data_IF_290852102866
#
_entry.id   IF_290852102866
#
_cell.length_a   1.000
_cell.length_b   1.000
_cell.length_c   1.000
_cell.angle_alpha   90.00
_cell.angle_beta   90.00
_cell.angle_gamma   90.00
#
_symmetry.space_group_name_H-M   'P 1'
#
loop_
_entity.id
_entity.type
_entity.pdbx_description
1 polymer ?
#
# COMPACT_ATOMS: atom_id res chain seq x y z
N UNK A 1 44.46 15.12 -12.81
CA UNK A 1 44.17 14.31 -13.23
C UNK A 1 42.99 13.70 -12.67
N UNK A 2 41.80 13.19 -13.71
CA UNK A 2 40.70 13.21 -13.22
C UNK A 2 40.57 11.90 -13.66
N UNK A 3 40.40 11.01 -12.42
CA UNK A 3 40.04 9.61 -13.60
C UNK A 3 38.59 9.61 -13.76
N UNK A 4 39.05 9.22 -15.05
CA UNK A 4 37.39 8.71 -15.39
C UNK A 4 37.15 7.11 -14.73
N UNK A 5 35.45 7.15 -14.02
CA UNK A 5 34.83 6.29 -14.22
C UNK A 5 34.38 5.43 -15.30
N UNK A 6 35.26 4.81 -15.31
CA UNK A 6 34.75 3.54 -16.63
C UNK A 6 33.34 3.20 -16.54
N UNK A 7 32.04 3.13 -17.07
CA UNK A 7 31.12 2.40 -16.70
C UNK A 7 31.25 0.77 -17.18
N UNK A 8 30.80 0.04 -16.54
CA UNK A 8 30.97 -1.47 -17.02
C UNK A 8 30.04 -1.44 -18.66
N UNK A 9 30.48 -2.07 -19.54
CA UNK A 9 29.73 -2.57 -20.28
C UNK A 9 28.84 -3.50 -20.54
N UNK A 10 27.68 -2.85 -20.53
CA UNK A 10 26.73 -4.06 -20.39
C UNK A 10 26.44 -5.12 -21.61
N UNK A 11 27.22 -6.50 -21.43
CA UNK A 11 27.20 -7.14 -22.58
C UNK A 11 26.35 -7.93 -23.02
N UNK A 12 25.10 -7.90 -21.91
CA UNK A 12 23.90 -8.55 -22.12
C UNK A 12 22.84 -8.11 -22.83
N UNK A 13 22.20 -8.39 -24.00
CA UNK A 13 21.17 -7.96 -24.66
C UNK A 13 19.77 -8.38 -23.59
N UNK A 14 19.37 -7.57 -23.17
CA UNK A 14 18.10 -7.74 -21.87
C UNK A 14 16.85 -8.78 -22.70
N UNK A 15 16.85 -9.78 -21.95
CA UNK A 15 15.91 -10.98 -22.41
C UNK A 15 14.27 -10.41 -22.57
N UNK A 16 14.04 -10.11 -23.84
CA UNK A 16 12.74 -9.48 -24.34
C UNK A 16 11.87 -9.73 -22.99
N UNK A 17 10.76 -9.02 -22.89
CA UNK A 17 10.04 -9.66 -21.89
C UNK A 17 8.86 -10.79 -23.12
N UNK A 18 8.06 -11.77 -22.77
CA UNK A 18 7.33 -11.78 -23.12
C UNK A 18 6.01 -11.35 -23.80
N UNK A 19 6.02 -11.26 -24.79
CA UNK A 19 4.50 -10.80 -25.22
C UNK A 19 3.42 -10.97 -25.05
N UNK A 20 2.85 -10.51 -23.72
CA UNK A 20 1.72 -11.08 -23.67
C UNK A 20 0.55 -10.67 -24.35
N UNK A 21 -0.11 -11.47 -25.01
CA UNK A 21 -1.31 -11.15 -25.66
C UNK A 21 -2.97 -10.00 -25.24
N UNK A 22 -3.08 -9.86 -26.04
CA UNK A 22 -4.49 -8.77 -25.60
C UNK A 22 -5.45 -8.97 -24.39
N UNK A 23 -5.16 -10.37 -24.69
CA UNK A 23 -6.59 -11.28 -23.73
C UNK A 23 -5.80 -11.00 -22.32
N UNK A 24 -4.37 -11.48 -21.87
CA UNK A 24 -3.72 -11.17 -20.84
C UNK A 24 -3.77 -10.18 -20.19
N UNK A 25 -3.46 -8.81 -20.92
CA UNK A 25 -3.65 -7.61 -20.44
C UNK A 25 -5.03 -6.90 -19.66
N UNK A 26 -6.55 -7.73 -20.37
CA UNK A 26 -7.14 -7.39 -20.31
C UNK A 26 -7.60 -8.06 -18.46
N UNK A 27 -7.58 -9.33 -18.86
CA UNK A 27 -7.66 -10.37 -17.75
C UNK A 27 -6.73 -9.93 -16.57
N UNK A 28 -5.67 -9.22 -16.59
CA UNK A 28 -4.70 -8.36 -15.35
C UNK A 28 -5.05 -7.11 -14.90
N UNK A 29 -5.82 -6.23 -16.01
CA UNK A 29 -6.54 -5.07 -15.56
C UNK A 29 -7.90 -5.26 -14.77
N UNK A 30 -8.71 -6.27 -15.46
CA UNK A 30 -10.43 -6.44 -14.64
C UNK A 30 -9.89 -7.47 -13.65
N UNK A 31 -8.97 -8.16 -12.80
CA UNK A 31 -8.35 -8.31 -11.65
C UNK A 31 -7.88 -7.28 -10.94
N UNK A 32 -7.35 -6.36 -11.91
CA UNK A 32 -6.74 -4.69 -10.63
C UNK A 32 -8.24 -3.99 -10.35
N UNK A 33 -9.42 -4.08 -10.80
CA UNK A 33 -10.77 -3.08 -10.89
C UNK A 33 -12.17 -4.10 -10.59
N UNK A 34 -11.36 -4.84 -10.71
CA UNK A 34 -12.73 -6.38 -9.62
C UNK A 34 -12.72 -6.45 -8.19
N UNK A 35 -12.51 -5.20 -7.35
CA UNK A 35 -12.31 -5.83 -5.86
C UNK A 35 -13.70 -5.22 -5.24
N UNK A 36 -14.02 -6.16 -4.22
CA UNK A 36 -15.52 -6.32 -3.62
C UNK A 36 -15.17 -6.12 -1.80
N UNK A 37 -15.98 -5.39 -1.35
CA UNK A 37 -16.35 -5.33 -0.07
C UNK A 37 -16.20 -6.82 0.71
N UNK A 38 -15.39 -6.89 1.52
CA UNK A 38 -15.44 -8.07 2.74
C UNK A 38 -15.75 -8.01 3.93
N UNK A 39 -16.09 -9.01 4.73
CA UNK A 39 -16.39 -9.07 6.05
C UNK A 39 -16.14 -7.54 6.84
N UNK A 40 -17.45 -7.36 7.94
CA UNK A 40 -16.73 -5.91 8.64
C UNK A 40 -16.07 -6.28 9.61
N UNK A 41 -15.14 -5.48 10.56
CA UNK A 41 -14.50 -5.65 10.98
C UNK A 41 -15.03 -5.50 12.56
N UNK A 42 -15.04 -6.36 13.50
CA UNK A 42 -15.71 -5.83 14.77
C UNK A 42 -14.84 -5.54 15.89
N UNK A 43 -14.25 -4.31 15.74
CA UNK A 43 -12.98 -3.57 16.19
C UNK A 43 -13.43 -2.93 17.08
N UNK A 44 -13.47 -2.78 18.83
CA UNK A 44 -14.17 -1.87 19.78
C UNK A 44 -14.06 -0.50 19.76
N UNK A 45 -12.27 -0.31 19.00
CA UNK A 45 -11.56 0.61 19.70
C UNK A 45 -11.82 1.68 18.45
N UNK A 46 -12.13 1.71 17.41
CA UNK A 46 -12.61 2.33 16.02
C UNK A 46 -14.10 2.38 15.51
N UNK A 47 -14.60 1.53 16.35
CA UNK A 47 -15.84 1.03 15.30
C UNK A 47 -16.43 1.28 14.23
N UNK A 48 -15.32 0.47 13.21
CA UNK A 48 -15.00 1.24 11.84
C UNK A 48 -15.94 1.28 10.73
N UNK A 49 -16.77 0.15 11.18
CA UNK A 49 -17.91 -0.19 10.60
C UNK A 49 -19.17 0.68 10.95
N UNK A 50 -19.23 0.93 11.96
CA UNK A 50 -20.80 1.53 12.84
C UNK A 50 -20.33 3.43 12.49
N UNK A 51 -18.73 3.81 12.50
CA UNK A 51 -18.22 4.92 12.22
C UNK A 51 -18.51 5.43 10.75
N UNK A 52 -18.33 4.38 9.71
CA UNK A 52 -18.63 4.88 8.31
C UNK A 52 -19.67 4.08 7.82
N UNK A 53 -20.49 5.11 6.59
CA UNK A 53 -21.44 4.67 6.38
C UNK A 53 -21.46 3.75 5.12
N UNK A 54 -22.36 2.92 4.59
CA UNK A 54 -22.29 2.06 3.64
C UNK A 54 -21.82 2.24 2.28
N UNK A 55 -22.40 3.94 2.18
CA UNK A 55 -22.26 4.92 0.51
C UNK A 55 -20.56 5.25 1.03
N UNK A 56 -20.02 5.57 2.08
CA UNK A 56 -18.69 6.13 2.32
C UNK A 56 -17.62 4.84 1.53
N UNK A 57 -18.02 4.07 2.24
CA UNK A 57 -17.35 2.19 1.65
C UNK A 57 -17.46 2.22 0.32
N UNK A 58 -18.55 2.48 -0.39
CA UNK A 58 -19.07 1.75 -1.50
C UNK A 58 -18.17 2.81 -2.56
N UNK A 59 -18.65 4.55 -2.61
CA UNK A 59 -17.86 4.89 -3.23
C UNK A 59 -16.52 4.75 -3.27
N UNK A 60 -15.73 4.96 -1.94
CA UNK A 60 -14.20 4.41 -2.06
C UNK A 60 -13.52 3.36 -2.67
N UNK A 61 -14.70 2.21 -2.78
CA UNK A 61 -14.39 1.22 -3.61
C UNK A 61 -14.25 1.45 -4.98
N UNK A 62 -15.40 2.25 -5.15
CA UNK A 62 -15.98 2.28 -6.71
C UNK A 62 -14.47 3.09 -7.39
N UNK A 63 -14.29 4.60 -6.41
CA UNK A 63 -13.17 5.51 -6.71
C UNK A 63 -11.94 4.37 -6.89
N UNK A 64 -11.08 3.12 -6.04
CA UNK A 64 -10.33 2.51 -5.91
C UNK A 64 -10.49 1.63 -7.10
N UNK A 65 -11.76 1.04 -7.56
CA UNK A 65 -11.52 0.38 -8.97
C UNK A 65 -11.56 0.89 -10.22
N UNK A 66 -11.95 2.54 -10.40
CA UNK A 66 -11.49 3.12 -11.52
C UNK A 66 -10.25 3.42 -12.01
N UNK A 67 -9.48 2.99 -11.04
CA UNK A 67 -7.87 3.45 -11.02
C UNK A 67 -7.00 1.99 -11.91
N UNK A 68 -6.56 2.53 -13.04
CA UNK A 68 -6.09 1.60 -14.16
C UNK A 68 -5.01 1.31 -13.34
N UNK A 69 -4.00 1.33 -12.95
CA UNK A 69 -2.48 0.95 -12.10
C UNK A 69 -2.78 0.29 -10.62
N UNK A 70 -1.85 -0.51 -10.71
CA UNK A 70 -1.04 -0.91 -9.22
C UNK A 70 -0.63 0.17 -8.24
N UNK A 71 0.18 0.87 -8.73
CA UNK A 71 1.49 2.30 -8.51
C UNK A 71 0.17 2.73 -7.86
N UNK A 72 -0.91 3.39 -8.97
CA UNK A 72 -1.83 4.53 -8.66
C UNK A 72 -2.77 4.32 -7.15
N UNK A 73 -2.75 2.88 -7.45
CA UNK A 73 -3.71 1.97 -5.81
C UNK A 73 -3.11 1.92 -4.93
N UNK A 74 -1.41 1.85 -4.96
CA UNK A 74 -0.74 1.76 -3.69
C UNK A 74 -0.20 2.77 -3.42
N UNK A 75 -0.65 3.99 -4.30
CA UNK A 75 -0.18 5.56 -3.67
C UNK A 75 -1.42 5.85 -2.88
N UNK A 76 -2.57 5.43 -3.25
CA UNK A 76 -3.87 5.98 -2.68
C UNK A 76 -3.99 5.07 -0.96
N UNK A 77 -3.99 4.29 -1.13
CA UNK A 77 -3.22 3.49 0.14
C UNK A 77 -2.34 3.77 0.88
N UNK A 78 -1.10 4.12 0.38
CA UNK A 78 -0.02 4.93 0.99
C UNK A 78 -0.93 5.87 1.99
N UNK A 79 -1.68 7.01 0.95
CA UNK A 79 -2.11 8.39 1.68
C UNK A 79 -3.19 7.64 2.97
N UNK A 80 -3.33 6.93 3.15
CA UNK A 80 -4.42 6.37 4.33
C UNK A 80 -3.27 5.53 5.43
N UNK A 81 -2.08 6.08 5.35
CA UNK A 81 -1.34 5.36 6.34
C UNK A 81 0.08 6.57 6.93
N UNK A 82 -0.08 6.67 7.90
CA UNK A 82 0.50 7.60 8.43
C UNK A 82 1.70 6.84 8.96
N UNK A 83 3.14 7.26 9.50
CA UNK A 83 4.21 6.44 9.73
C UNK A 83 4.45 6.94 10.79
N UNK A 84 4.46 6.69 12.43
CA UNK A 84 4.90 6.93 13.27
C UNK A 84 5.64 6.86 14.20
N UNK A 85 7.33 7.91 14.23
CA UNK A 85 8.38 7.23 15.20
C UNK A 85 7.83 6.91 16.76
N UNK A 86 8.69 6.12 16.94
CA UNK A 86 8.76 5.51 18.64
C UNK A 86 9.61 6.34 19.64
N UNK A 87 8.50 7.43 20.02
CA UNK A 87 9.48 8.42 21.61
C UNK A 87 9.68 7.80 22.45
N UNK A 88 9.10 6.41 23.05
CA UNK A 88 9.26 6.07 23.98
C UNK A 88 9.66 4.74 24.49
N UNK A 89 10.28 4.10 24.59
CA UNK A 89 10.09 2.72 24.93
C UNK A 89 10.40 2.01 26.77
N UNK A 90 9.76 0.75 26.72
CA UNK A 90 10.04 0.20 28.17
C UNK A 90 11.33 -0.80 27.89
N UNK A 91 12.26 -0.38 28.84
CA UNK A 91 13.05 -0.98 29.60
C UNK A 91 13.02 -2.14 29.20
N UNK A 92 13.88 -3.16 28.57
CA UNK A 92 13.74 -4.74 28.06
C UNK A 92 15.14 -5.37 28.39
N UNK A 93 15.11 -6.79 29.03
CA UNK A 93 16.24 -7.30 28.76
C UNK A 93 17.18 -7.05 27.64
N UNK A 94 18.61 -7.57 27.54
CA UNK A 94 19.56 -7.10 26.36
C UNK A 94 18.82 -8.06 25.22
N UNK A 95 18.64 -9.24 25.47
CA UNK A 95 18.32 -10.10 23.94
C UNK A 95 17.26 -9.90 23.45
N UNK A 96 16.08 -9.43 24.05
CA UNK A 96 15.00 -8.71 22.97
C UNK A 96 14.83 -7.32 22.36
N UNK A 97 15.94 -6.95 22.56
CA UNK A 97 16.55 -5.50 21.54
C UNK A 97 16.69 -6.10 19.79
N UNK A 98 16.98 -7.02 19.23
CA UNK A 98 16.59 -7.50 17.88
C UNK A 98 15.61 -7.14 17.06
N UNK A 99 14.36 -7.48 18.06
CA UNK A 99 12.73 -7.56 17.52
C UNK A 99 11.95 -6.68 17.66
N UNK A 100 12.63 -5.34 18.09
CA UNK A 100 12.31 -3.91 18.37
C UNK A 100 11.40 -3.30 17.04
N UNK A 101 10.36 -3.15 16.47
CA UNK A 101 9.75 -2.25 15.83
C UNK A 101 10.65 -1.15 16.08
N UNK A 102 10.66 -0.10 14.82
CA UNK A 102 11.31 0.92 15.07
C UNK A 102 9.91 2.03 14.81
N UNK A 103 9.01 1.66 14.16
CA UNK A 103 8.32 2.40 13.34
C UNK A 103 6.65 1.77 13.87
N UNK A 104 5.76 2.37 14.32
CA UNK A 104 4.25 2.44 14.63
C UNK A 104 3.73 3.04 13.45
N UNK A 105 2.34 3.08 13.03
CA UNK A 105 1.75 2.82 11.87
C UNK A 105 -0.02 3.19 12.47
N UNK A 106 -0.31 4.32 12.16
CA UNK A 106 -2.02 4.76 12.46
C UNK A 106 -2.83 4.67 11.11
N UNK A 107 -4.14 4.32 11.12
CA UNK A 107 -4.56 4.51 9.05
C UNK A 107 -6.09 5.29 9.63
N UNK A 108 -6.12 5.73 8.27
CA UNK A 108 -7.49 6.90 8.35
C UNK A 108 -7.90 6.50 6.81
N UNK A 109 -9.29 6.66 6.94
CA UNK A 109 -10.11 6.97 5.71
C UNK A 109 -10.40 8.36 5.39
N UNK A 110 -9.98 8.62 4.06
CA UNK A 110 -10.80 10.66 4.11
C UNK A 110 -11.58 9.93 3.27
N UNK A 111 -13.03 10.78 3.59
CA UNK A 111 -14.29 10.82 3.26
C UNK A 111 -14.56 12.39 3.25
N UNK A 112 -15.65 11.98 2.44
CA UNK A 112 -16.31 13.52 2.05
C UNK A 112 -17.74 13.56 2.89
N UNK A 113 -17.91 14.10 3.54
CA UNK A 113 -18.95 14.71 4.53
C UNK A 113 -19.50 16.61 3.83
N UNK A 114 -20.50 16.50 3.72
CA UNK A 114 -20.57 18.00 2.84
C UNK A 114 -19.78 18.29 2.14
N UNK A 115 -19.52 19.59 2.21
CA UNK A 115 -18.10 20.29 1.76
C UNK A 115 -16.68 19.69 1.82
N UNK A 116 -16.72 18.91 3.17
CA UNK A 116 -15.20 18.87 4.26
C UNK A 116 -14.74 17.64 4.19
N UNK A 117 -14.02 17.78 3.45
CA UNK A 117 -12.56 16.32 3.99
C UNK A 117 -12.62 15.84 5.09
N UNK A 118 -13.41 14.95 5.92
CA UNK A 118 -12.75 14.24 6.99
C UNK A 118 -12.06 12.88 7.21
N UNK A 119 -11.14 12.98 7.89
CA UNK A 119 -10.01 11.80 7.97
C UNK A 119 -10.96 10.82 9.24
N UNK A 120 -10.99 9.79 8.96
CA UNK A 120 -11.57 8.62 9.97
C UNK A 120 -10.68 7.89 10.55
N UNK A 121 -10.44 7.81 11.73
CA UNK A 121 -9.45 6.97 12.22
C UNK A 121 -10.22 5.30 12.38
N UNK A 122 -9.19 4.34 11.51
CA UNK A 122 -9.62 2.88 11.58
C UNK A 122 -8.48 1.84 11.76
N UNK A 123 -8.81 1.37 11.53
CA UNK A 123 -8.40 -0.14 11.97
C UNK A 123 -7.34 -0.78 10.47
N UNK A 124 -6.39 -1.58 10.75
CA UNK A 124 -5.87 -2.68 9.10
C UNK A 124 -7.23 -3.13 9.16
N UNK A 125 -7.75 -3.94 9.72
CA UNK A 125 -8.42 -4.85 9.14
C UNK A 125 -9.64 -4.14 8.50
N UNK A 126 -10.18 -3.29 8.77
CA UNK A 126 -10.92 -2.52 8.00
C UNK A 126 -10.90 -1.59 6.31
N UNK A 127 -9.54 -1.47 6.46
CA UNK A 127 -8.82 -1.01 5.42
C UNK A 127 -8.99 -2.20 4.17
N UNK A 128 -8.21 -3.65 4.98
CA UNK A 128 -8.16 -4.60 3.95
C UNK A 128 -9.89 -5.06 3.44
N UNK A 129 -10.80 -5.26 4.45
CA UNK A 129 -12.21 -5.22 3.76
C UNK A 129 -12.58 -5.09 3.28
N UNK A 130 -12.73 -3.12 3.27
CA UNK A 130 -13.35 -2.09 2.80
C UNK A 130 -13.07 -2.24 0.94
N UNK A 131 -11.50 -2.42 0.95
CA UNK A 131 -11.07 -2.20 -0.43
C UNK A 131 -10.39 -3.91 -1.23
N UNK A 132 -11.06 -4.92 -0.34
CA UNK A 132 -10.91 -6.29 -0.62
C UNK A 132 -9.16 -6.94 -0.97
N UNK A 133 -8.22 -6.04 -0.35
CA UNK A 133 -6.96 -5.99 -0.23
C UNK A 133 -6.47 -7.45 0.65
N UNK A 134 -5.31 -8.23 0.44
CA UNK A 134 -4.81 -9.05 1.47
C UNK A 134 -3.77 -8.10 2.28
N UNK A 135 -3.39 -8.35 3.57
CA UNK A 135 -2.10 -7.73 4.43
C UNK A 135 -0.92 -7.80 4.25
N UNK A 136 -0.19 -8.63 2.98
CA UNK A 136 0.61 -8.35 2.23
C UNK A 136 0.71 -7.17 1.60
N UNK A 137 0.12 -6.83 0.86
CA UNK A 137 -0.31 -5.35 0.03
C UNK A 137 0.39 -4.40 1.05
N UNK A 138 -0.51 -4.28 2.21
CA UNK A 138 -0.33 -3.00 3.24
C UNK A 138 1.54 -3.62 3.68
N UNK A 139 1.31 -4.83 3.80
CA UNK A 139 3.04 -4.88 4.62
C UNK A 139 3.92 -4.08 3.77
N UNK A 140 3.57 -4.42 2.49
CA UNK A 140 4.74 -3.73 1.33
C UNK A 140 4.62 -2.63 1.10
N UNK A 141 3.67 -1.74 0.96
CA UNK A 141 3.63 -0.35 1.34
C UNK A 141 4.32 0.18 2.77
N UNK A 142 3.75 -0.48 3.40
CA UNK A 142 4.64 0.16 5.14
C UNK A 142 6.30 0.08 4.71
N UNK A 143 6.65 -1.12 4.51
CA UNK A 143 7.98 -1.26 3.84
C UNK A 143 8.93 0.04 3.49
N UNK A 144 8.03 0.17 2.52
CA UNK A 144 8.22 1.21 1.29
C UNK A 144 8.33 2.36 2.06
N UNK A 145 7.41 3.03 2.94
CA UNK A 145 7.30 4.16 3.80
C UNK A 145 7.74 4.42 4.58
N UNK A 146 8.74 3.23 5.24
CA UNK A 146 9.63 3.61 6.39
C UNK A 146 10.86 3.65 5.40
N UNK A 147 10.87 3.22 4.07
CA UNK A 147 12.39 3.47 4.05
C UNK A 147 12.84 4.56 3.21
N UNK A 148 11.92 5.08 2.35
CA UNK A 148 12.00 6.39 1.41
C UNK A 148 10.80 7.15 1.43
N UNK A 149 9.66 6.81 2.20
CA UNK A 149 8.33 7.87 1.89
C UNK A 149 7.98 7.91 1.02
N UNK A 150 7.65 7.22 -0.02
CA UNK A 150 7.35 7.05 -0.96
C UNK A 150 6.65 5.79 -1.09
N UNK A 151 5.73 5.48 -2.24
CA UNK A 151 4.62 3.82 -2.04
C UNK A 151 5.69 3.56 -2.68
N UNK A 152 5.79 2.07 -2.96
CA UNK A 152 6.41 1.17 -3.94
C UNK A 152 6.21 1.22 -5.50
N UNK A 153 7.36 1.25 -6.01
CA UNK A 153 6.71 1.07 -7.14
C UNK A 153 6.69 -0.13 -8.16
N UNK A 154 5.96 -0.61 -9.28
CA UNK A 154 6.08 -1.93 -9.46
C UNK A 154 7.58 -2.15 -9.60
N UNK A 155 8.07 -3.22 -9.74
CA UNK A 155 9.68 -3.70 -10.17
C UNK A 155 9.45 -5.12 -10.95
N UNK A 156 8.18 -5.33 -11.40
CA UNK A 156 8.16 -7.00 -12.06
C UNK A 156 9.16 -6.23 -13.18
N UNK A 157 9.64 -7.43 -13.67
CA UNK A 157 10.44 -7.34 -14.68
C UNK A 157 11.59 -6.23 -14.87
N UNK A 158 12.13 -5.27 -14.01
CA UNK A 158 13.24 -4.68 -13.76
C UNK A 158 14.12 -5.15 -13.32
N UNK A 159 14.80 -6.11 -13.18
CA UNK A 159 15.77 -6.98 -13.44
C UNK A 159 16.71 -6.67 -13.75
N UNK A 160 18.05 -5.72 -13.91
CA UNK A 160 19.07 -5.66 -14.24
C UNK A 160 19.94 -6.94 -13.99
N UNK A 161 19.96 -7.89 -14.91
CA UNK A 161 21.07 -9.00 -15.03
C UNK A 161 22.66 -8.31 -15.30
#
# INVERSE_FOLDING_TARGET
MADKCQYPDISEIPKKKKKHGRKWERNRNERISSHVIGFPCHCERYKCFEETTVEEREFLLLYFNKMQNKDHQDSFLASMIKVLSIKRRRPRKKEEKRFLRDHSFSYYIKVARGNNIVRVPVCINAILSIFGIGKSRIERIRGSLVKTGVPPLNQQGKHTN
#
